data_IF_693523122830
#
_entry.id   IF_693523122830
#
_cell.length_a   1.000
_cell.length_b   1.000
_cell.length_c   1.000
_cell.angle_alpha   90.00
_cell.angle_beta   90.00
_cell.angle_gamma   90.00
#
_symmetry.space_group_name_H-M   'P 1'
#
loop_
_entity.id
_entity.type
_entity.pdbx_description
1 polymer ?
#
# COMPACT_ATOMS: atom_id res chain seq x y z
N UNK A 1 21.40 46.49 16.58
CA UNK A 1 20.58 46.23 15.23
C UNK A 1 20.64 44.45 14.17
N UNK A 2 22.01 44.12 14.83
CA UNK A 2 22.07 42.81 14.19
C UNK A 2 21.33 41.67 14.68
N UNK A 3 20.64 41.71 15.83
CA UNK A 3 19.89 40.63 16.66
C UNK A 3 18.46 40.87 15.59
N UNK A 4 18.18 41.85 15.64
CA UNK A 4 16.85 42.29 14.64
C UNK A 4 16.78 41.80 13.33
N UNK A 5 17.93 41.92 12.84
CA UNK A 5 18.54 41.30 11.33
C UNK A 5 18.64 39.76 11.00
N UNK A 6 19.21 39.36 12.24
CA UNK A 6 18.99 37.54 12.42
C UNK A 6 17.47 36.93 12.17
N UNK A 7 16.94 37.79 13.63
CA UNK A 7 15.45 37.01 13.61
C UNK A 7 14.56 37.20 12.27
N UNK A 8 15.02 38.91 11.28
CA UNK A 8 14.44 38.92 10.12
C UNK A 8 14.87 37.92 9.49
N UNK A 9 15.39 37.42 9.23
CA UNK A 9 16.11 36.17 8.15
C UNK A 9 15.23 34.99 9.14
N UNK A 10 15.50 34.44 10.06
CA UNK A 10 14.62 32.99 10.43
C UNK A 10 13.24 32.96 10.02
N UNK A 11 12.89 34.13 10.14
CA UNK A 11 11.67 34.03 9.75
C UNK A 11 11.02 33.95 8.44
N UNK A 12 12.43 34.90 7.50
CA UNK A 12 12.10 34.85 6.01
C UNK A 12 12.13 33.08 5.66
N UNK A 13 13.03 32.56 6.59
CA UNK A 13 13.38 30.92 6.09
C UNK A 13 12.59 30.44 6.74
N UNK A 14 12.09 30.51 7.73
CA UNK A 14 10.83 29.45 8.20
C UNK A 14 9.15 29.59 7.23
N UNK A 15 8.86 30.92 6.66
CA UNK A 15 7.95 31.17 6.15
C UNK A 15 8.40 30.40 4.36
N UNK A 16 9.56 30.31 4.12
CA UNK A 16 9.91 30.02 2.61
C UNK A 16 9.87 28.21 2.63
N UNK A 17 10.32 27.63 3.87
CA UNK A 17 10.38 26.53 4.31
C UNK A 17 8.53 26.26 4.12
N UNK A 18 8.15 26.73 5.13
CA UNK A 18 6.32 26.33 5.41
C UNK A 18 5.75 26.72 3.75
N UNK A 19 5.84 27.34 3.03
CA UNK A 19 5.43 27.32 1.42
C UNK A 19 5.77 26.30 0.60
N UNK A 20 7.02 25.93 0.55
CA UNK A 20 7.41 24.88 -0.02
C UNK A 20 6.92 23.93 0.49
N UNK A 21 6.78 22.89 1.80
CA UNK A 21 6.00 22.08 2.40
C UNK A 21 4.57 21.89 2.16
N UNK A 22 3.44 23.32 1.85
CA UNK A 22 2.62 23.28 1.44
C UNK A 22 2.44 22.71 0.36
N UNK A 23 3.56 23.33 -0.46
CA UNK A 23 3.33 23.21 -2.07
C UNK A 23 3.62 21.90 -2.55
N UNK A 24 4.71 20.94 -1.73
CA UNK A 24 4.77 19.69 -1.76
C UNK A 24 3.77 18.90 -1.47
N UNK A 25 3.01 19.21 -0.71
CA UNK A 25 1.94 18.63 -0.01
C UNK A 25 0.60 18.92 -1.32
N UNK A 26 0.57 19.91 -1.62
CA UNK A 26 -0.42 20.08 -2.71
C UNK A 26 -0.49 19.35 -4.01
N UNK A 27 1.22 19.37 -4.42
CA UNK A 27 1.33 18.08 -5.63
C UNK A 27 1.06 16.70 -5.10
N UNK A 28 1.52 16.51 -4.13
CA UNK A 28 1.53 15.00 -3.74
C UNK A 28 -0.02 14.33 -3.72
N UNK A 29 -1.04 15.55 -3.19
CA UNK A 29 -2.49 15.14 -3.20
C UNK A 29 -2.79 15.00 -4.04
N UNK A 30 -2.51 15.52 -5.40
CA UNK A 30 -2.64 15.82 -6.85
C UNK A 30 -2.51 14.55 -7.05
N UNK A 31 -0.97 13.77 -7.24
CA UNK A 31 -0.67 12.44 -7.32
C UNK A 31 -1.84 11.24 -7.02
N UNK A 32 -1.81 11.80 -5.91
CA UNK A 32 -2.15 10.35 -5.08
C UNK A 32 -4.21 10.65 -5.73
N UNK A 33 -4.64 11.50 -5.56
CA UNK A 33 -5.69 11.66 -6.12
C UNK A 33 -6.30 11.29 -7.75
N UNK A 34 -5.41 11.51 -8.52
CA UNK A 34 -4.78 11.19 -10.20
C UNK A 34 -4.81 9.40 -10.31
N UNK A 35 -3.88 8.96 -9.05
CA UNK A 35 -3.87 7.95 -9.28
C UNK A 35 -4.75 6.57 -8.77
N UNK A 36 -5.54 7.69 -7.66
CA UNK A 36 -7.34 6.90 -7.52
C UNK A 36 -8.00 6.71 -8.00
N UNK A 37 -8.31 8.38 -9.36
CA UNK A 37 -9.28 8.12 -10.46
C UNK A 37 -9.03 7.03 -11.49
N UNK A 38 -7.39 6.99 -11.82
CA UNK A 38 -7.56 5.80 -12.74
C UNK A 38 -7.65 4.71 -12.00
N UNK A 39 -7.11 4.27 -11.48
CA UNK A 39 -8.11 2.87 -10.10
C UNK A 39 -9.63 2.55 -10.51
N UNK A 40 -10.38 3.74 -9.85
CA UNK A 40 -11.46 3.92 -10.24
C UNK A 40 -12.36 3.91 -11.53
N UNK A 41 -11.69 4.54 -12.23
CA UNK A 41 -12.12 3.90 -13.92
C UNK A 41 -12.24 2.61 -14.06
N UNK A 42 -11.23 1.99 -13.66
CA UNK A 42 -11.09 0.58 -14.07
C UNK A 42 -11.76 -0.48 -13.18
N UNK A 43 -12.07 -0.12 -11.55
CA UNK A 43 -12.55 -1.30 -10.51
C UNK A 43 -13.51 -0.58 -10.16
N UNK A 44 -14.35 0.12 -10.54
CA UNK A 44 -15.74 0.54 -9.94
C UNK A 44 -15.81 0.15 -8.64
N UNK A 45 -16.33 -1.04 -8.79
CA UNK A 45 -16.11 -2.10 -7.24
C UNK A 45 -15.49 -1.70 -6.28
N UNK A 46 -14.65 -0.93 -6.76
CA UNK A 46 -13.14 -0.44 -4.85
C UNK A 46 -13.52 0.28 -4.78
N UNK A 47 -14.45 1.73 -5.79
CA UNK A 47 -14.82 2.95 -4.85
C UNK A 47 -14.50 3.44 -3.48
N UNK A 48 -15.41 2.57 -2.86
CA UNK A 48 -15.54 2.50 -1.48
C UNK A 48 -13.93 2.00 -0.55
N UNK A 49 -13.17 1.73 -0.93
CA UNK A 49 -11.97 0.75 -0.69
C UNK A 49 -10.85 2.30 -1.09
N UNK A 50 -11.06 2.26 -2.45
CA UNK A 50 -10.33 3.50 -2.99
C UNK A 50 -10.29 4.95 -2.14
N UNK A 51 -11.44 5.24 -2.07
CA UNK A 51 -11.75 6.19 -0.80
C UNK A 51 -11.72 6.06 0.56
N UNK A 52 -11.00 5.27 1.10
CA UNK A 52 -11.10 5.06 2.36
C UNK A 52 -10.00 5.36 3.28
N UNK A 53 -9.03 5.56 2.82
CA UNK A 53 -7.73 6.37 3.09
C UNK A 53 -7.08 7.60 2.85
N UNK A 54 -7.64 8.73 4.00
CA UNK A 54 -7.02 9.71 3.72
C UNK A 54 -5.30 9.64 3.73
N UNK A 55 -5.01 10.99 3.06
CA UNK A 55 -3.57 11.15 2.94
C UNK A 55 -2.85 12.05 3.93
N UNK A 56 -1.57 11.07 4.42
CA UNK A 56 -0.78 11.94 5.68
C UNK A 56 0.55 12.23 5.26
N UNK A 57 1.24 13.69 4.30
CA UNK A 57 2.76 13.73 4.84
C UNK A 57 3.27 13.21 5.71
N UNK A 58 4.05 12.04 5.69
CA UNK A 58 5.24 12.09 5.88
C UNK A 58 6.58 11.84 5.59
N UNK A 59 7.76 12.80 6.24
CA UNK A 59 8.99 12.70 5.77
C UNK A 59 9.77 11.78 6.09
N UNK A 60 9.57 10.83 7.12
CA UNK A 60 10.24 10.04 8.07
C UNK A 60 9.95 8.55 7.15
N UNK A 61 8.70 8.62 6.42
CA UNK A 61 8.23 7.32 5.43
C UNK A 61 9.44 7.10 4.71
N UNK A 62 9.53 5.43 4.52
CA UNK A 62 10.38 4.74 3.22
C UNK A 62 9.51 4.37 1.59
N UNK A 63 8.77 5.48 1.45
CA UNK A 63 7.66 5.66 0.44
C UNK A 63 6.68 5.86 0.68
N UNK A 64 6.13 5.28 0.29
CA UNK A 64 4.24 4.51 0.71
C UNK A 64 3.95 3.74 1.60
N UNK A 65 2.86 4.01 2.71
CA UNK A 65 2.73 3.19 3.54
C UNK A 65 1.63 2.86 4.46
N UNK A 66 0.80 2.12 4.58
CA UNK A 66 -0.47 2.15 5.39
C UNK A 66 -0.62 1.70 6.40
N UNK A 67 -1.20 2.34 7.90
CA UNK A 67 -1.29 1.36 9.07
C UNK A 67 -3.19 0.82 9.01
N UNK A 68 -3.71 1.06 7.90
CA UNK A 68 -5.06 0.82 7.61
C UNK A 68 -6.32 2.29 8.02
N UNK A 69 -6.02 2.65 7.90
CA UNK A 69 -6.40 4.28 8.78
C UNK A 69 -6.46 5.08 7.82
N UNK A 70 -5.08 5.28 7.28
CA UNK A 70 -4.58 6.34 6.72
C UNK A 70 -3.14 6.02 5.75
N UNK A 71 -3.16 6.41 4.54
CA UNK A 71 -2.15 6.39 3.52
C UNK A 71 -0.89 7.25 3.48
N UNK A 72 -0.02 6.93 4.41
CA UNK A 72 1.71 8.54 4.64
C UNK A 72 2.59 7.53 3.06
N UNK A 73 2.69 8.90 2.93
CA UNK A 73 3.68 8.99 2.06
C UNK A 73 4.95 9.86 1.93
N UNK A 74 6.05 9.90 2.01
CA UNK A 74 7.22 10.91 1.59
C UNK A 74 6.60 11.82 0.09
N UNK A 75 6.94 12.91 0.41
CA UNK A 75 6.29 13.85 -0.81
C UNK A 75 7.77 13.75 -2.31
N UNK A 76 8.86 13.55 -1.24
CA UNK A 76 10.16 13.36 -2.55
C UNK A 76 10.09 12.25 -3.22
N UNK A 77 10.36 11.10 -2.73
CA UNK A 77 9.49 9.60 -3.06
C UNK A 77 8.40 10.00 -4.04
N UNK A 78 7.14 10.08 -3.92
CA UNK A 78 6.28 9.78 -4.73
C UNK A 78 6.79 10.90 -5.57
N UNK A 79 6.83 12.24 -5.39
CA UNK A 79 7.37 12.81 -6.63
C UNK A 79 8.16 12.32 -8.01
N UNK A 80 9.27 11.69 -7.03
CA UNK A 80 10.49 11.14 -7.96
C UNK A 80 9.55 9.76 -8.13
N UNK A 81 8.72 9.19 -7.82
CA UNK A 81 8.15 7.57 -8.54
C UNK A 81 7.23 8.25 -9.69
N UNK A 82 6.54 9.33 -9.70
CA UNK A 82 5.19 9.68 -10.20
C UNK A 82 5.92 10.10 -12.07
N UNK A 83 7.17 11.35 -11.44
CA UNK A 83 8.12 11.33 -12.64
C UNK A 83 8.45 10.32 -13.58
N UNK A 84 9.41 9.17 -12.94
CA UNK A 84 9.69 7.70 -13.47
C UNK A 84 8.77 6.96 -13.99
N UNK A 85 7.59 6.15 -12.96
CA UNK A 85 6.90 5.54 -13.26
C UNK A 85 5.32 5.33 -12.53
N UNK A 86 4.60 6.41 -13.27
CA UNK A 86 3.33 6.47 -12.82
C UNK A 86 2.50 5.34 -12.58
N UNK A 87 2.89 3.99 -13.66
CA UNK A 87 2.01 3.11 -13.11
C UNK A 87 2.36 2.68 -11.77
N UNK A 88 3.91 2.70 -11.01
CA UNK A 88 4.17 2.14 -10.16
C UNK A 88 3.53 2.81 -8.82
N UNK A 89 3.09 4.27 -9.23
CA UNK A 89 2.46 5.10 -8.57
C UNK A 89 0.82 4.41 -8.13
N UNK A 90 -0.02 4.18 -9.28
CA UNK A 90 -1.22 3.44 -9.06
C UNK A 90 -1.00 2.11 -8.34
N UNK A 91 0.22 1.34 -9.18
CA UNK A 91 0.45 -0.07 -8.55
C UNK A 91 0.37 0.08 -6.56
N UNK A 92 1.45 0.76 -6.26
CA UNK A 92 1.27 0.91 -4.51
C UNK A 92 0.09 1.55 -4.02
N UNK A 93 -0.63 2.23 -4.51
CA UNK A 93 -1.63 2.39 -4.39
C UNK A 93 -3.11 1.78 -4.60
N UNK A 94 -2.81 0.83 -4.73
CA UNK A 94 -4.00 -0.35 -5.26
C UNK A 94 -3.17 -1.36 -3.77
N UNK A 95 -2.23 -1.35 -3.77
CA UNK A 95 -1.68 -2.41 -2.87
C UNK A 95 -2.03 -2.22 -1.57
N UNK A 96 -1.76 -1.20 -1.48
CA UNK A 96 -1.90 -0.43 -0.06
C UNK A 96 -3.77 -0.35 0.30
N UNK A 97 -4.80 -0.30 -0.26
CA UNK A 97 -5.85 -0.90 -0.23
C UNK A 97 -6.13 -1.73 -0.17
N UNK A 98 -5.27 -3.42 -1.01
CA UNK A 98 -5.48 -4.61 -0.91
C UNK A 98 -4.82 -4.83 0.24
N UNK A 99 -3.77 -4.76 0.60
CA UNK A 99 -4.08 -5.01 2.36
C UNK A 99 -4.94 -4.51 3.46
N UNK A 100 -5.42 -3.39 3.12
CA UNK A 100 -6.74 -3.10 4.35
C UNK A 100 -7.62 -3.88 3.97
N UNK A 101 -8.42 -4.30 2.41
CA UNK A 101 -9.44 -5.45 2.06
C UNK A 101 -9.05 -6.54 2.36
N UNK A 102 -7.91 -7.55 2.85
CA UNK A 102 -7.77 -8.26 3.40
C UNK A 102 -7.18 -8.20 4.68
N UNK A 103 -7.21 -6.99 5.64
CA UNK A 103 -6.75 -6.69 6.76
C UNK A 103 -5.66 -7.16 7.47
N UNK A 104 -4.68 -7.36 6.18
CA UNK A 104 -3.07 -7.88 6.75
C UNK A 104 -2.64 -7.58 7.91
N UNK A 105 -2.48 -6.61 8.32
CA UNK A 105 -2.24 -5.41 9.36
C UNK A 105 -2.43 -5.81 10.71
N UNK A 106 -3.39 -6.71 10.71
CA UNK A 106 -4.42 -7.04 12.74
C UNK A 106 -4.04 -9.24 12.34
N UNK A 107 -3.80 -9.27 11.30
CA UNK A 107 -3.95 -10.99 11.25
C UNK A 107 -2.96 -11.50 10.90
N UNK A 108 -1.94 -10.95 11.41
CA UNK A 108 -0.55 -11.62 11.79
C UNK A 108 -0.46 -13.27 12.89
N UNK A 109 -1.26 -12.80 13.58
CA UNK A 109 -1.98 -14.88 15.28
C UNK A 109 -0.88 -14.76 15.02
N UNK A 110 0.53 -14.40 15.63
CA UNK A 110 1.70 -14.82 16.64
C UNK A 110 2.43 -15.55 15.15
N UNK A 111 2.25 -15.65 13.74
CA UNK A 111 3.30 -15.61 12.78
C UNK A 111 4.14 -14.80 13.10
N UNK A 112 5.56 -15.25 12.60
CA UNK A 112 7.20 -14.35 12.29
C UNK A 112 6.62 -13.47 11.45
N UNK A 113 6.82 -12.17 12.24
CA UNK A 113 6.68 -10.90 11.45
C UNK A 113 7.14 -10.66 9.82
N UNK A 114 8.03 -10.80 9.84
CA UNK A 114 8.80 -10.95 8.54
C UNK A 114 8.44 -11.32 7.49
N UNK A 115 8.59 -12.78 7.81
CA UNK A 115 7.97 -14.17 7.01
C UNK A 115 6.27 -13.89 6.21
N UNK A 116 5.97 -12.95 7.60
CA UNK A 116 4.69 -12.71 7.12
C UNK A 116 4.21 -11.88 6.49
N UNK A 117 4.81 -10.63 6.76
CA UNK A 117 5.14 -9.37 6.00
C UNK A 117 5.18 -9.91 4.18
N UNK A 118 6.20 -10.39 4.23
CA UNK A 118 6.67 -11.13 2.28
C UNK A 118 5.59 -12.03 1.99
N UNK A 119 4.85 -12.59 3.23
CA UNK A 119 3.62 -13.61 2.58
C UNK A 119 2.22 -12.66 2.39
N UNK A 120 2.54 -11.55 2.73
CA UNK A 120 1.26 -10.54 2.53
C UNK A 120 1.24 -9.81 1.01
N UNK A 121 2.72 -9.53 0.91
CA UNK A 121 3.05 -8.79 -0.77
C UNK A 121 3.13 -9.99 -1.59
N UNK A 122 3.71 -10.42 -1.60
CA UNK A 122 3.03 -12.37 -2.59
C UNK A 122 1.60 -12.49 -2.49
N UNK A 123 1.02 -12.30 -1.76
CA UNK A 123 -0.61 -12.47 -1.85
C UNK A 123 -1.13 -11.19 -2.68
N UNK A 124 -0.81 -10.05 -2.60
CA UNK A 124 -1.67 -8.54 -2.98
C UNK A 124 -0.74 -8.57 -4.84
N UNK A 125 0.73 -8.74 -4.62
CA UNK A 125 1.46 -8.65 -5.69
C UNK A 125 1.15 -9.66 -6.83
N UNK A 126 0.95 -10.94 -6.31
CA UNK A 126 -0.06 -11.74 -6.94
C UNK A 126 -1.51 -11.33 -7.73
N UNK A 127 -2.18 -10.92 -6.65
CA UNK A 127 -3.52 -10.25 -7.68
C UNK A 127 -3.34 -9.37 -8.80
N UNK A 128 -3.04 -8.17 -8.14
CA UNK A 128 -2.24 -7.31 -8.82
C UNK A 128 -1.65 -7.43 -10.72
N UNK A 129 -0.73 -8.31 -10.36
CA UNK A 129 -0.07 -9.06 -11.49
C UNK A 129 -1.13 -10.07 -12.27
N UNK A 130 -1.82 -10.49 -12.01
CA UNK A 130 -3.35 -11.24 -12.79
C UNK A 130 -3.85 -10.11 -13.42
N UNK A 131 -4.19 -8.23 -12.86
CA UNK A 131 -5.06 -7.14 -13.84
C UNK A 131 -4.45 -7.18 -14.93
N UNK A 132 -5.48 -7.11 -15.85
CA UNK A 132 -5.31 -6.99 -17.65
C UNK A 132 -5.59 -5.21 -17.74
N UNK A 133 -4.92 -4.02 -16.66
CA UNK A 133 -5.11 -3.23 -16.69
C UNK A 133 -4.00 -2.07 -17.22
N UNK A 134 -4.32 -1.08 -17.88
CA UNK A 134 -2.89 -0.64 -18.67
C UNK A 134 -2.13 0.00 -17.29
N UNK A 135 -3.06 0.56 -16.38
CA UNK A 135 -2.51 1.30 -15.74
C UNK A 135 -2.18 0.97 -14.26
N UNK A 136 -2.00 -0.65 -13.98
CA UNK A 136 -1.60 -1.10 -13.29
C UNK A 136 -0.32 -2.44 -13.70
N UNK A 137 -0.65 -2.45 -14.77
CA UNK A 137 0.32 -3.43 -15.74
C UNK A 137 1.56 -2.91 -15.90
N UNK A 138 2.42 -4.07 -15.77
CA UNK A 138 3.84 -4.50 -15.65
C UNK A 138 4.43 -5.55 -16.10
N UNK A 139 5.42 -5.95 -16.50
CA UNK A 139 6.00 -7.21 -16.67
C UNK A 139 6.55 -7.18 -15.74
N UNK A 140 6.36 -8.99 -15.46
CA UNK A 140 6.58 -9.57 -14.05
C UNK A 140 8.00 -9.81 -14.46
N UNK A 141 8.72 -9.86 -13.29
CA UNK A 141 9.58 -10.59 -13.43
C UNK A 141 10.15 -11.87 -13.31
N UNK A 142 11.69 -12.70 -13.82
CA UNK A 142 11.87 -13.94 -13.95
C UNK A 142 10.98 -14.83 -12.27
N UNK A 143 11.61 -14.18 -11.05
CA UNK A 143 11.62 -14.61 -9.78
C UNK A 143 10.21 -14.70 -9.40
N UNK A 144 9.27 -13.52 -9.43
CA UNK A 144 8.06 -13.48 -9.27
C UNK A 144 7.31 -14.39 -10.16
N UNK A 145 7.52 -14.84 -11.47
CA UNK A 145 7.07 -16.02 -12.49
C UNK A 145 7.29 -17.06 -11.76
N UNK A 146 8.08 -17.37 -11.27
CA UNK A 146 8.76 -18.55 -10.50
C UNK A 146 8.29 -19.08 -9.37
N UNK A 147 8.29 -18.06 -8.47
CA UNK A 147 7.12 -18.26 -7.25
C UNK A 147 5.80 -18.73 -7.22
N UNK A 148 5.02 -17.43 -7.90
CA UNK A 148 3.70 -17.72 -8.19
C UNK A 148 3.55 -19.28 -8.91
N UNK A 149 4.71 -20.02 -9.59
CA UNK A 149 4.33 -21.19 -10.86
C UNK A 149 4.14 -21.97 -9.43
N UNK A 150 5.59 -22.17 -8.45
CA UNK A 150 5.14 -23.01 -7.75
C UNK A 150 3.94 -23.08 -6.54
N UNK A 151 3.97 -22.10 -5.86
CA UNK A 151 2.68 -21.70 -5.03
C UNK A 151 1.51 -22.36 -5.59
N UNK A 152 1.44 -22.14 -6.63
CA UNK A 152 0.11 -22.69 -7.48
C UNK A 152 0.04 -23.94 -7.73
N UNK A 153 1.12 -24.40 -7.53
CA UNK A 153 1.07 -26.38 -7.20
C UNK A 153 0.33 -26.48 -6.01
N UNK A 154 0.65 -26.30 -4.98
CA UNK A 154 0.24 -26.37 -3.69
C UNK A 154 -0.81 -25.52 -3.45
N UNK A 155 -1.19 -24.48 -3.93
CA UNK A 155 -2.83 -24.39 -3.54
C UNK A 155 -3.33 -23.65 -4.75
N UNK A 156 -4.72 -23.38 -4.57
CA UNK A 156 -5.53 -22.87 -5.70
C UNK A 156 -5.60 -21.09 -5.96
N UNK A 157 -5.91 -20.56 -4.30
CA UNK A 157 -5.51 -19.44 -4.23
C UNK A 157 -4.58 -18.94 -3.08
N UNK A 158 -3.71 -17.91 -3.54
CA UNK A 158 -2.66 -17.69 -2.59
C UNK A 158 -3.07 -16.48 -2.05
N UNK A 159 -3.57 -16.83 -0.57
CA UNK A 159 -3.50 -16.32 -0.10
C UNK A 159 -2.42 -15.87 1.36
N UNK A 160 -2.38 -14.98 2.14
CA UNK A 160 -1.17 -14.57 3.16
C UNK A 160 -0.66 -15.63 3.85
N UNK A 161 -1.95 -16.31 4.49
CA UNK A 161 -1.79 -17.23 5.60
C UNK A 161 -1.58 -18.22 5.06
N UNK A 162 -1.97 -19.38 3.79
CA UNK A 162 -1.12 -20.28 3.11
C UNK A 162 0.12 -19.78 2.44
N UNK A 163 0.76 -18.61 1.52
CA UNK A 163 1.76 -18.66 1.67
C UNK A 163 3.03 -18.65 2.28
N UNK A 164 2.48 -18.24 3.42
CA UNK A 164 3.57 -18.20 4.73
C UNK A 164 3.58 -20.01 5.32
N UNK A 165 2.75 -20.47 5.51
CA UNK A 165 3.01 -21.40 5.78
C UNK A 165 3.98 -22.53 4.88
N UNK A 166 3.75 -22.48 3.50
CA UNK A 166 4.45 -23.13 2.74
C UNK A 166 6.36 -22.59 2.49
N UNK A 167 6.06 -21.04 3.00
CA UNK A 167 7.71 -20.54 2.87
C UNK A 167 8.29 -21.06 4.42
N UNK A 168 7.45 -20.74 5.16
CA UNK A 168 7.77 -21.30 6.65
C UNK A 168 8.59 -23.44 6.54
N UNK A 169 7.51 -24.22 5.79
CA UNK A 169 8.22 -24.90 5.13
C UNK A 169 9.66 -25.52 4.89
N UNK A 170 9.61 -24.40 3.63
CA UNK A 170 10.49 -24.18 3.11
C UNK A 170 12.09 -23.96 3.82
N UNK A 171 12.01 -23.36 4.69
CA UNK A 171 12.97 -22.88 5.71
C UNK A 171 14.20 -22.06 4.86
N UNK A 172 13.55 -20.85 4.64
CA UNK A 172 14.11 -19.79 3.49
C UNK A 172 15.79 -19.65 4.36
N UNK A 173 16.52 -19.42 3.89
CA UNK A 173 17.82 -18.95 4.15
C UNK A 173 17.69 -17.21 3.78
N UNK A 174 18.52 -16.20 4.99
CA UNK A 174 18.62 -15.15 4.63
C UNK A 174 18.25 -14.41 3.86
N UNK A 175 19.34 -14.65 2.87
CA UNK A 175 19.57 -14.35 1.71
C UNK A 175 18.52 -14.13 0.30
N UNK A 176 17.34 -15.67 0.77
CA UNK A 176 16.46 -16.60 0.01
C UNK A 176 15.25 -15.03 0.00
N UNK A 177 15.16 -14.71 1.45
CA UNK A 177 14.59 -13.77 1.80
C UNK A 177 14.70 -12.69 1.44
N UNK A 178 15.77 -12.15 1.58
CA UNK A 178 15.95 -10.66 1.23
C UNK A 178 16.04 -10.71 -0.22
N UNK A 179 16.10 -11.54 -1.07
CA UNK A 179 15.42 -11.83 -2.61
C UNK A 179 14.80 -11.83 -2.95
N UNK A 180 13.91 -12.59 -2.01
CA UNK A 180 11.77 -12.20 -2.37
C UNK A 180 11.39 -10.80 -1.73
N UNK A 181 12.30 -10.29 -0.96
CA UNK A 181 11.79 -9.06 -0.44
C UNK A 181 12.08 -7.94 -1.61
N UNK A 182 13.27 -8.22 -1.86
CA UNK A 182 13.24 -7.21 -3.19
C UNK A 182 12.38 -7.51 -4.36
N UNK A 183 12.21 -8.53 -4.51
CA UNK A 183 11.05 -8.53 -5.58
C UNK A 183 9.57 -8.32 -5.17
N UNK A 184 9.36 -8.50 -4.32
CA UNK A 184 7.46 -8.61 -3.48
C UNK A 184 7.65 -7.43 -3.04
N UNK A 185 8.43 -6.70 -1.66
CA UNK A 185 8.22 -5.47 -0.94
C UNK A 185 8.23 -4.14 -2.21
N UNK A 186 7.00 -3.09 -1.93
CA UNK A 186 6.33 -2.28 -2.85
C UNK A 186 6.30 -1.05 -2.08
N UNK A 187 6.20 -1.25 -0.50
CA UNK A 187 5.68 -0.35 0.67
C UNK A 187 6.87 -0.40 2.07
N UNK A 188 5.78 0.64 2.64
CA UNK A 188 6.43 0.59 4.28
C UNK A 188 5.09 -0.01 5.21
N UNK A 189 5.66 -1.58 6.09
CA UNK A 189 5.12 -2.00 6.47
C UNK A 189 5.39 -1.61 8.17
N UNK A 190 6.11 -0.58 8.53
CA UNK A 190 6.38 0.07 9.68
C UNK A 190 5.70 0.96 10.35
N UNK A 191 4.11 1.15 9.64
CA UNK A 191 2.86 1.58 9.70
C UNK A 191 2.00 0.67 10.28
N UNK A 192 2.10 -0.63 10.54
CA UNK A 192 1.50 -1.31 10.70
C UNK A 192 1.66 -1.66 12.31
N UNK A 193 0.33 -1.77 12.86
CA UNK A 193 -0.21 -1.84 14.28
C UNK A 193 0.65 -3.18 15.05
N UNK A 194 1.57 -2.16 16.42
CA UNK A 194 1.91 -3.42 17.03
C UNK A 194 0.78 -4.60 17.80
N UNK A 195 1.27 -6.07 18.25
CA UNK A 195 0.40 -7.03 18.64
C UNK A 195 -0.58 -6.33 20.17
N UNK A 196 0.11 -5.40 20.55
CA UNK A 196 -0.47 -4.84 21.83
C UNK A 196 -1.16 -3.63 21.89
N UNK A 197 -1.39 -3.26 20.61
CA UNK A 197 -2.12 -1.83 20.15
C UNK A 197 -3.82 -2.43 19.59
N UNK A 198 -4.24 -3.52 20.83
CA UNK A 198 -5.85 -3.96 20.46
C UNK A 198 -6.88 -2.97 20.13
N UNK A 199 -6.76 -1.74 20.49
CA UNK A 199 -7.81 -0.65 20.58
C UNK A 199 -7.52 -0.28 19.04
N UNK A 200 -6.15 0.01 18.32
CA UNK A 200 -6.14 0.19 17.06
C UNK A 200 -6.09 -1.04 15.81
N UNK A 201 -6.14 -2.43 16.38
CA UNK A 201 -6.80 -3.12 15.27
C UNK A 201 -8.07 -3.72 15.46
N UNK A 202 -8.61 -3.13 16.45
CA UNK A 202 -10.00 -3.19 16.39
C UNK A 202 -10.56 -2.18 15.45
N UNK A 203 -10.00 -0.71 16.09
CA UNK A 203 -10.56 0.27 14.99
C UNK A 203 -10.47 -0.15 13.46
N UNK A 204 -9.73 -0.57 13.07
CA UNK A 204 -9.31 -1.12 11.70
C UNK A 204 -9.80 -2.50 11.49
N UNK A 205 -10.14 -3.10 12.19
CA UNK A 205 -11.15 -4.37 12.00
C UNK A 205 -12.70 -3.67 11.35
N UNK A 206 -12.95 -3.00 12.50
CA UNK A 206 -14.33 -2.51 12.28
C UNK A 206 -14.50 -1.82 11.18
N UNK A 207 -13.55 -0.74 10.42
CA UNK A 207 -13.48 0.18 9.48
C UNK A 207 -13.79 -0.60 8.29
N UNK A 208 -12.68 -1.59 8.07
CA UNK A 208 -12.33 -2.44 6.68
C UNK A 208 -13.97 -3.53 6.33
N UNK A 209 -14.32 -4.03 7.86
CA UNK A 209 -15.69 -4.50 8.03
C UNK A 209 -16.52 -3.74 7.03
N UNK A 210 -17.12 -2.80 7.70
CA UNK A 210 -18.24 -1.94 6.95
C UNK A 210 -17.32 -1.83 5.39
N UNK A 211 -16.31 -1.27 5.11
CA UNK A 211 -16.11 -0.89 4.14
C UNK A 211 -16.32 -2.42 2.85
N UNK A 212 -15.94 -3.67 3.18
CA UNK A 212 -16.40 -4.94 2.56
C UNK A 212 -17.59 -4.75 2.70
N UNK A 213 -18.78 -4.70 3.13
CA UNK A 213 -20.04 -4.68 3.37
C UNK A 213 -20.69 -3.97 2.54
N UNK A 214 -19.91 -2.58 2.11
CA UNK A 214 -20.43 -1.84 1.10
C UNK A 214 -20.13 -2.21 -0.26
N UNK A 215 -18.79 -2.36 -0.27
CA UNK A 215 -18.34 -2.86 -1.69
C UNK A 215 -19.42 -4.14 -2.19
N UNK A 216 -19.65 -5.17 -1.33
CA UNK A 216 -20.49 -6.43 -1.57
C UNK A 216 -21.87 -6.11 -2.28
N UNK A 217 -22.76 -4.66 -1.39
CA UNK A 217 -24.04 -4.18 -2.11
C UNK A 217 -23.72 -3.70 -3.36
N UNK A 218 -22.69 -2.50 -3.23
CA UNK A 218 -22.42 -2.21 -4.55
C UNK A 218 -22.23 -2.58 -5.86
N UNK A 219 -21.72 -4.25 -5.49
CA UNK A 219 -21.00 -4.96 -6.41
C UNK A 219 -22.33 -6.27 -7.11
N UNK A 220 -23.57 -6.32 -6.19
CA UNK A 220 -24.30 -6.44 -6.18
C UNK A 220 -25.82 -5.53 -6.86
N UNK A 221 -25.36 -4.63 -6.96
CA UNK A 221 -25.94 -3.64 -7.35
C UNK A 221 -25.73 -3.25 -9.14
N UNK A 222 -24.62 -3.50 -9.69
CA UNK A 222 -23.92 -3.57 -10.71
C UNK A 222 -24.27 -4.99 -10.73
N UNK A 223 -23.94 -5.71 -10.73
CA UNK A 223 -24.72 -7.29 -11.30
C UNK A 223 -26.29 -7.14 -11.57
N UNK A 224 -27.16 -6.62 -10.98
CA UNK A 224 -28.47 -6.52 -11.23
C UNK A 224 -28.83 -5.25 -12.40
N UNK A 225 -27.98 -4.18 -13.05
CA UNK A 225 -28.42 -3.52 -13.74
C UNK A 225 -27.63 -4.24 -15.83
N UNK A 226 -26.46 -4.60 -14.79
CA UNK A 226 -25.41 -5.67 -16.08
C UNK A 226 -26.88 -6.94 -16.79
N UNK A 227 -27.52 -7.46 -16.36
CA UNK A 227 -28.31 -8.49 -16.76
C UNK A 227 -29.80 -8.35 -16.91
#
# INVERSE_FOLDING_TARGET
KYRRKAMDREKIENNRETIEKDRLENISRKILVMARNELYMKMRFLDVALSSLPFVLDTGAEGMGTDGLYLYYDPQYLGGLFREDRVMVNRIYLHLVLHGIFRHMIRRKGREERLYHLSCDIAVESIIDELQYRCVMKARSFPRREMYRELKKEMKTLTAERIYEVLRKKALTQKQLEQLEVDFRVDDHSYWPKAEEKKRQNQIENRWQDISERMETEMETFSKEAS
#
